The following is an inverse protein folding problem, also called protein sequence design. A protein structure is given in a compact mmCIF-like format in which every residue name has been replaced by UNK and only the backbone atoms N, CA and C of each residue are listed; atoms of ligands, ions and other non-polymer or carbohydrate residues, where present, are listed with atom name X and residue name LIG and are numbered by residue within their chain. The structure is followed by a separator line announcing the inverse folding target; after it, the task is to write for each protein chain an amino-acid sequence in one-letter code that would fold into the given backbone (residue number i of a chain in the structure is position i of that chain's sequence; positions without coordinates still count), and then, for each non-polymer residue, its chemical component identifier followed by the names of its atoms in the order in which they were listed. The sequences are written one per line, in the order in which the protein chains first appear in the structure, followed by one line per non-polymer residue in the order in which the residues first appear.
data_IF_684751134924
#
_entry.id   IF_684751134924
#
_cell.length_a   1.000
_cell.length_b   1.000
_cell.length_c   1.000
_cell.angle_alpha   90.00
_cell.angle_beta   90.00
_cell.angle_gamma   90.00
#
_symmetry.space_group_name_H-M   'P 1'
#
loop_
_entity.id
_entity.type
_entity.pdbx_description
1 polymer ?
#
# COMPACT_ATOMS: atom_id res chain seq x y z
N UNK A 1 6.94 -47.61 17.16
CA UNK A 1 7.84 -46.17 17.70
C UNK A 1 8.75 -46.33 16.61
N UNK A 2 9.63 -46.79 15.79
CA UNK A 2 9.94 -46.94 14.88
C UNK A 2 9.50 -45.98 13.67
N UNK A 3 8.58 -46.77 13.49
CA UNK A 3 7.58 -45.77 11.77
C UNK A 3 7.04 -44.22 12.16
N UNK A 4 6.84 -44.19 13.78
CA UNK A 4 6.54 -42.52 13.71
C UNK A 4 7.46 -41.32 13.81
N UNK A 5 8.74 -41.74 14.21
CA UNK A 5 10.05 -41.33 14.14
C UNK A 5 10.01 -40.80 12.86
N UNK A 6 10.15 -41.74 12.13
CA UNK A 6 10.49 -41.34 10.45
C UNK A 6 9.57 -40.77 9.80
N UNK A 7 8.69 -40.73 9.90
CA UNK A 7 7.30 -39.66 9.67
C UNK A 7 7.96 -38.26 9.94
N UNK A 8 7.90 -37.90 11.47
CA UNK A 8 8.60 -36.92 11.68
C UNK A 8 9.61 -36.32 11.05
N UNK A 9 10.47 -37.26 11.05
CA UNK A 9 11.99 -36.56 10.43
C UNK A 9 11.85 -36.35 9.17
N UNK A 10 10.69 -36.79 8.70
CA UNK A 10 10.70 -36.90 7.26
C UNK A 10 9.69 -35.21 6.81
N UNK A 11 8.60 -35.12 7.59
CA UNK A 11 7.83 -34.32 7.77
C UNK A 11 8.91 -32.75 8.30
N UNK A 12 9.63 -33.07 8.93
CA UNK A 12 10.95 -31.81 9.35
C UNK A 12 11.81 -31.37 8.55
N UNK A 13 12.31 -32.25 7.65
CA UNK A 13 12.87 -32.31 6.62
C UNK A 13 11.80 -31.46 5.43
N UNK A 14 11.32 -31.60 4.88
CA UNK A 14 10.44 -31.40 3.69
C UNK A 14 9.74 -29.49 4.36
N UNK A 15 9.73 -29.13 5.68
CA UNK A 15 9.25 -27.89 5.85
C UNK A 15 10.70 -27.76 6.33
N UNK A 16 11.84 -28.05 6.31
CA UNK A 16 13.23 -27.08 6.05
C UNK A 16 13.01 -26.67 4.90
N UNK A 17 13.13 -27.82 3.70
CA UNK A 17 13.27 -27.32 2.61
C UNK A 17 12.28 -26.35 1.97
N UNK A 18 10.92 -26.72 2.35
CA UNK A 18 10.19 -25.37 1.88
C UNK A 18 10.74 -23.98 2.44
N UNK A 19 10.99 -23.98 3.52
CA UNK A 19 11.68 -22.79 3.91
C UNK A 19 13.40 -22.07 3.58
N UNK A 20 13.86 -23.10 2.64
CA UNK A 20 14.94 -22.70 1.79
C UNK A 20 14.72 -22.33 0.71
N UNK A 21 13.67 -22.49 0.12
CA UNK A 21 13.69 -22.35 -1.20
C UNK A 21 12.32 -21.40 -1.32
N UNK A 22 12.09 -20.80 -0.02
CA UNK A 22 11.29 -19.65 0.03
C UNK A 22 12.27 -18.54 -0.03
N UNK A 23 13.42 -18.36 1.31
CA UNK A 23 14.73 -17.68 1.03
C UNK A 23 15.44 -17.64 0.04
N UNK A 24 15.66 -18.02 -0.97
CA UNK A 24 16.09 -18.63 -2.05
C UNK A 24 14.96 -17.66 -2.73
N UNK A 25 13.85 -17.76 -3.25
CA UNK A 25 12.77 -16.78 -3.91
C UNK A 25 13.07 -15.10 -3.46
N UNK A 26 12.86 -15.10 -1.89
CA UNK A 26 13.19 -13.80 -1.54
C UNK A 26 14.28 -13.42 -1.73
N UNK A 27 15.16 -13.73 -1.94
CA UNK A 27 17.07 -13.81 -1.89
C UNK A 27 16.62 -12.79 -3.46
N UNK A 28 16.68 -14.13 -4.35
CA UNK A 28 16.36 -13.15 -5.84
C UNK A 28 15.66 -12.23 -6.38
N UNK A 29 14.27 -12.60 -5.30
CA UNK A 29 13.36 -11.29 -5.65
C UNK A 29 13.89 -10.04 -5.20
N UNK A 30 14.95 -9.97 -3.77
CA UNK A 30 15.58 -9.19 -3.39
C UNK A 30 16.60 -7.98 -4.28
N UNK A 31 17.31 -9.27 -4.76
CA UNK A 31 18.44 -9.12 -5.87
C UNK A 31 17.99 -8.29 -7.05
N UNK A 32 16.65 -8.94 -7.10
CA UNK A 32 16.20 -8.27 -8.59
C UNK A 32 15.53 -6.84 -8.60
N UNK A 33 14.92 -6.33 -7.24
CA UNK A 33 14.61 -5.68 -6.34
C UNK A 33 15.69 -4.07 -6.95
N UNK A 34 16.45 -4.51 -5.89
CA UNK A 34 18.10 -3.74 -5.77
C UNK A 34 18.48 -3.34 -7.33
N UNK A 35 18.51 -4.37 -8.27
CA UNK A 35 19.13 -3.99 -9.69
C UNK A 35 18.15 -3.31 -10.05
N UNK A 36 16.91 -3.27 -10.19
CA UNK A 36 15.97 -2.41 -10.54
C UNK A 36 16.13 -0.85 -9.99
N UNK A 37 15.99 -1.00 -8.29
CA UNK A 37 16.66 0.46 -7.94
C UNK A 37 17.64 1.08 -8.51
N UNK A 38 18.69 0.15 -9.04
CA UNK A 38 19.78 0.66 -9.13
C UNK A 38 19.75 1.48 -11.08
N UNK A 39 18.72 0.47 -11.62
CA UNK A 39 18.70 0.41 -12.97
C UNK A 39 17.78 1.98 -13.57
N UNK A 40 16.93 1.80 -12.16
CA UNK A 40 15.87 3.21 -12.11
C UNK A 40 16.96 4.64 -11.84
N UNK A 41 17.81 4.56 -10.70
CA UNK A 41 18.54 5.74 -10.39
C UNK A 41 19.53 6.15 -11.51
N UNK A 42 20.02 5.19 -12.10
CA UNK A 42 20.72 4.94 -13.38
C UNK A 42 20.50 5.76 -14.41
N UNK A 43 19.15 5.42 -14.70
CA UNK A 43 18.22 6.22 -15.60
C UNK A 43 17.82 7.71 -15.58
N UNK A 44 17.27 7.44 -14.45
CA UNK A 44 17.19 9.42 -13.66
C UNK A 44 18.12 10.25 -13.68
N UNK A 45 19.57 10.10 -13.83
CA UNK A 45 20.54 10.86 -14.18
C UNK A 45 21.01 11.18 -12.74
N UNK A 46 22.60 12.01 -12.30
CA UNK A 46 22.76 12.23 -11.21
C UNK A 46 21.72 13.83 -10.83
N UNK A 47 21.24 14.29 -12.06
CA UNK A 47 20.69 15.66 -11.41
C UNK A 47 19.50 15.41 -10.93
N UNK A 48 19.07 14.58 -11.25
CA UNK A 48 17.06 14.65 -10.31
C UNK A 48 17.76 13.87 -8.94
N UNK A 49 18.45 13.70 -8.06
CA UNK A 49 18.75 13.15 -6.95
C UNK A 49 18.82 14.09 -6.03
N UNK A 50 19.37 15.14 -6.35
CA UNK A 50 20.23 16.66 -6.23
C UNK A 50 18.51 17.63 -5.74
N UNK A 51 17.91 17.30 -6.59
CA UNK A 51 16.46 18.21 -6.20
C UNK A 51 16.17 17.37 -5.02
N UNK A 52 15.70 17.18 -4.22
CA UNK A 52 15.43 16.83 -2.44
C UNK A 52 14.37 17.81 -1.83
N UNK A 53 13.23 18.04 -2.01
CA UNK A 53 12.36 19.13 -1.33
C UNK A 53 11.90 18.44 -0.52
N UNK A 54 11.92 18.83 1.06
CA UNK A 54 11.27 18.10 2.18
C UNK A 54 9.48 18.78 1.61
N UNK A 55 8.91 19.54 1.32
CA UNK A 55 7.64 19.87 1.36
C UNK A 55 6.93 18.46 -0.17
N UNK A 56 7.66 18.95 -1.28
CA UNK A 56 6.93 17.50 -2.17
C UNK A 56 7.28 16.20 -1.12
N UNK A 57 8.15 15.82 -0.15
CA UNK A 57 8.10 14.70 0.13
C UNK A 57 6.24 14.82 1.54
N UNK A 58 5.87 16.21 2.07
CA UNK A 58 5.00 16.36 2.94
C UNK A 58 3.39 15.91 1.58
N UNK A 59 3.82 16.58 0.64
CA UNK A 59 2.64 16.51 -0.33
C UNK A 59 2.14 14.93 -0.76
N UNK A 60 3.46 14.22 -1.00
CA UNK A 60 3.18 12.75 -1.50
C UNK A 60 2.51 12.02 -0.27
N UNK A 61 3.57 11.95 0.76
CA UNK A 61 2.82 11.58 2.18
C UNK A 61 1.44 11.78 2.33
N UNK A 62 0.95 13.53 2.25
CA UNK A 62 -0.21 13.31 2.40
C UNK A 62 -1.49 13.04 1.05
N UNK A 63 -1.00 12.58 0.27
CA UNK A 63 -1.56 11.71 -0.65
C UNK A 63 -1.44 10.52 -0.47
N UNK A 64 -0.74 9.70 -0.21
CA UNK A 64 -0.57 8.19 -0.03
C UNK A 64 -1.28 7.85 1.84
N UNK A 65 -0.72 8.89 2.24
CA UNK A 65 -1.66 8.56 3.53
C UNK A 65 -3.61 8.99 3.29
N UNK A 66 -3.75 9.57 2.77
CA UNK A 66 -5.31 9.90 2.36
C UNK A 66 -5.95 8.48 1.56
N UNK A 67 -4.95 8.01 0.55
CA UNK A 67 -5.60 6.93 -0.34
C UNK A 67 -5.37 6.00 0.43
N UNK A 68 -4.08 5.59 1.21
CA UNK A 68 -4.38 4.18 2.30
C UNK A 68 -5.65 4.32 3.23
N UNK A 69 -5.89 5.33 3.64
CA UNK A 69 -6.75 5.72 4.33
C UNK A 69 -6.35 5.40 5.78
N UNK A 70 -5.45 4.98 6.01
CA UNK A 70 -5.00 3.69 7.54
C UNK A 70 -6.12 4.11 9.26
N UNK A 71 -7.04 5.46 9.01
CA UNK A 71 -7.62 5.99 10.05
C UNK A 71 -9.27 4.51 10.06
N UNK A 72 -9.64 4.55 8.31
CA UNK A 72 -10.64 4.38 8.23
C UNK A 72 -11.25 2.81 8.49
N UNK A 73 -9.59 2.18 8.50
CA UNK A 73 -9.94 0.96 8.93
C UNK A 73 -9.50 0.54 10.15
N UNK A 74 -9.23 1.41 10.97
CA UNK A 74 -9.25 0.96 12.19
C UNK A 74 -10.12 0.49 12.90
N UNK A 75 -11.79 0.32 12.79
CA UNK A 75 -12.75 -0.09 13.29
C UNK A 75 -12.88 -1.75 12.80
N UNK A 76 -12.67 -1.72 11.62
CA UNK A 76 -12.67 -2.94 11.00
C UNK A 76 -11.55 -4.10 12.03
N UNK A 77 -10.30 -3.51 11.82
CA UNK A 77 -8.85 -3.83 12.27
C UNK A 77 -9.41 -4.37 13.52
N UNK A 78 -9.66 -3.79 14.48
CA UNK A 78 -10.08 -3.81 15.94
C UNK A 78 -11.13 -5.06 15.76
N UNK A 79 -11.90 -5.07 15.07
CA UNK A 79 -13.39 -5.67 15.02
C UNK A 79 -12.70 -7.70 14.31
N UNK A 80 -11.95 -7.60 13.61
CA UNK A 80 -11.27 -8.57 13.32
C UNK A 80 -9.82 -9.15 14.01
N UNK A 81 -9.78 -8.79 15.06
CA UNK A 81 -8.37 -8.76 15.75
C UNK A 81 -9.04 -8.62 17.39
N UNK A 82 -10.13 -8.85 17.49
CA UNK A 82 -10.90 -8.87 18.68
C UNK A 82 -10.77 -10.17 19.66
N UNK A 83 -10.42 -11.18 18.51
CA UNK A 83 -9.86 -12.74 19.38
C UNK A 83 -8.85 -12.77 19.39
N UNK A 84 -7.99 -12.34 19.13
CA UNK A 84 -5.92 -12.78 18.99
C UNK A 84 -5.57 -11.75 20.27
N UNK A 85 -4.35 -12.82 20.91
CA UNK A 85 -3.46 -11.81 21.67
C UNK A 85 -3.11 -10.67 21.24
N UNK A 86 -3.02 -9.82 22.34
CA UNK A 86 -1.87 -8.62 22.22
C UNK A 86 -0.72 -8.38 21.22
N UNK A 87 0.13 -9.98 21.65
CA UNK A 87 1.30 -10.19 21.10
C UNK A 87 0.99 -10.75 18.97
N UNK A 88 -0.23 -11.74 19.27
CA UNK A 88 -0.15 -11.84 17.79
C UNK A 88 -0.85 -10.38 17.04
N UNK A 89 -1.69 -9.55 17.43
CA UNK A 89 -1.89 -8.41 17.01
C UNK A 89 -0.53 -8.20 16.44
N UNK A 90 -0.21 -7.69 17.44
CA UNK A 90 1.57 -6.91 16.95
C UNK A 90 2.15 -7.45 15.90
N UNK A 91 2.52 -8.94 15.91
CA UNK A 91 3.11 -9.38 14.87
C UNK A 91 2.39 -8.93 13.25
N UNK A 92 1.02 -9.40 13.45
CA UNK A 92 0.06 -9.20 12.54
C UNK A 92 -0.23 -7.36 11.81
N UNK A 93 0.40 -6.13 12.70
CA UNK A 93 0.79 -5.27 12.65
C UNK A 93 1.54 -5.25 11.71
N UNK A 94 2.89 -5.89 12.04
CA UNK A 94 4.23 -5.17 11.29
C UNK A 94 4.40 -6.43 10.38
N UNK A 95 3.43 -7.14 9.67
CA UNK A 95 3.25 -7.89 8.62
C UNK A 95 2.38 -7.01 7.78
N UNK A 96 1.18 -6.52 8.03
CA UNK A 96 0.56 -5.80 7.02
C UNK A 96 1.73 -4.28 6.79
N UNK A 97 2.19 -3.37 7.77
CA UNK A 97 2.72 -2.35 7.40
C UNK A 97 4.21 -3.06 6.45
N UNK A 98 4.83 -3.73 6.80
CA UNK A 98 5.84 -4.44 6.06
C UNK A 98 5.17 -4.86 4.57
N UNK A 99 4.46 -5.50 4.51
CA UNK A 99 3.75 -5.83 2.78
C UNK A 99 3.20 -4.88 1.98
N UNK A 100 2.35 -3.84 3.13
CA UNK A 100 2.23 -2.80 2.50
C UNK A 100 3.20 -1.64 1.72
N UNK A 101 4.48 -1.40 2.53
CA UNK A 101 5.52 -0.64 2.26
C UNK A 101 6.44 -1.74 1.06
N UNK A 102 6.41 -2.92 0.96
CA UNK A 102 7.14 -3.58 -0.19
C UNK A 102 6.24 -3.72 -1.49
N UNK A 103 4.69 -3.51 -1.65
CA UNK A 103 3.74 -3.23 -2.57
C UNK A 103 3.96 -1.98 -2.95
N UNK A 104 4.03 -0.86 -2.05
CA UNK A 104 4.04 0.70 -2.58
C UNK A 104 5.61 0.73 -3.26
N UNK A 105 6.59 0.39 -2.27
CA UNK A 105 7.88 -0.25 -3.71
C UNK A 105 7.88 -0.42 -4.83
N UNK A 106 7.59 -1.99 -4.88
CA UNK A 106 7.67 -2.55 -6.35
C UNK A 106 6.32 -1.49 -7.06
N UNK A 107 5.29 -1.22 -6.91
CA UNK A 107 4.69 -0.13 -7.78
C UNK A 107 5.05 0.88 -8.00
N UNK A 108 6.36 1.92 -7.12
CA UNK A 108 6.68 2.85 -7.66
C UNK A 108 8.00 2.97 -8.29
N UNK A 109 8.59 1.19 -8.64
CA UNK A 109 9.45 1.06 -9.29
C UNK A 109 9.52 0.49 -11.01
N UNK A 110 8.15 -0.59 -10.82
CA UNK A 110 7.65 -1.06 -11.94
C UNK A 110 6.53 -0.33 -12.81
N UNK A 111 5.73 0.39 -11.89
CA UNK A 111 4.83 0.82 -12.27
C UNK A 111 5.02 1.85 -14.08
N UNK A 112 5.91 2.64 -14.11
CA UNK A 112 6.06 3.50 -15.36
C UNK A 112 6.65 2.11 -16.64
N UNK A 113 7.03 0.64 -16.17
CA UNK A 113 7.05 0.13 -16.88
C UNK A 113 6.19 -0.99 -17.47
N UNK A 114 4.71 -1.17 -16.52
CA UNK A 114 3.65 -1.54 -16.64
C UNK A 114 2.70 -0.88 -17.64
N UNK A 115 3.24 0.64 -17.44
CA UNK A 115 2.54 1.53 -18.71
C UNK A 115 3.16 1.34 -19.84
N UNK A 116 4.48 1.40 -20.10
CA UNK A 116 4.98 0.84 -21.46
C UNK A 116 4.79 -0.69 -21.91
N UNK A 117 4.63 -1.68 -20.96
CA UNK A 117 4.46 -2.99 -21.58
C UNK A 117 2.77 -2.86 -22.14
N UNK A 118 1.64 -2.02 -21.37
CA UNK A 118 0.47 -2.20 -22.21
C UNK A 118 0.46 -1.14 -23.07
N UNK A 119 1.47 -0.23 -23.20
CA UNK A 119 1.02 0.99 -24.21
C UNK A 119 0.19 2.06 -24.02
N UNK A 120 0.16 2.52 -22.38
CA UNK A 120 -0.84 3.46 -21.71
C UNK A 120 -0.07 4.50 -21.73
N UNK A 121 -0.57 5.72 -22.06
CA UNK A 121 0.06 7.08 -21.65
C UNK A 121 -0.45 7.26 -20.03
N UNK A 122 0.80 8.33 -19.27
CA UNK A 122 0.74 8.71 -18.24
C UNK A 122 -0.38 9.40 -18.27
N UNK A 123 -1.04 10.22 -18.82
CA UNK A 123 -2.38 10.93 -19.31
C UNK A 123 -3.75 10.12 -18.95
N UNK A 124 -3.63 8.86 -19.55
CA UNK A 124 -4.49 8.24 -19.74
C UNK A 124 -4.64 7.56 -18.36
N UNK A 125 -3.81 7.19 -17.77
CA UNK A 125 -3.71 6.35 -16.69
C UNK A 125 -4.25 7.03 -15.40
N UNK A 126 -3.39 8.47 -15.62
CA UNK A 126 -3.57 9.24 -14.46
C UNK A 126 -5.27 9.87 -14.49
N UNK A 127 -6.16 9.71 -15.48
CA UNK A 127 -7.45 9.76 -16.11
C UNK A 127 -8.70 8.92 -15.22
N UNK A 128 -7.95 7.78 -15.85
CA UNK A 128 -8.87 6.36 -15.53
C UNK A 128 -8.43 6.27 -13.95
N UNK A 129 -7.71 6.52 -13.41
CA UNK A 129 -7.02 6.58 -12.00
C UNK A 129 -7.75 7.59 -10.89
N UNK A 130 -7.74 8.86 -12.23
CA UNK A 130 -8.81 9.40 -10.63
C UNK A 130 -10.33 9.28 -11.01
N UNK A 131 -10.64 8.47 -12.04
CA UNK A 131 -12.14 7.62 -12.21
C UNK A 131 -12.13 7.24 -10.69
N UNK A 132 -11.29 6.10 -10.89
CA UNK A 132 -11.36 4.92 -9.80
C UNK A 132 -11.46 5.60 -8.16
N UNK A 133 -10.37 6.53 -7.98
CA UNK A 133 -9.95 7.29 -6.89
C UNK A 133 -11.21 7.97 -6.31
N UNK A 134 -12.10 8.56 -7.63
CA UNK A 134 -13.22 9.10 -7.25
C UNK A 134 -14.34 8.74 -6.59
N UNK A 135 -14.55 7.25 -7.23
CA UNK A 135 -15.43 6.12 -6.88
C UNK A 135 -15.09 5.22 -5.87
N UNK A 136 -14.50 5.77 -5.21
CA UNK A 136 -13.47 4.85 -3.84
C UNK A 136 -13.82 5.96 -2.74
N UNK A 137 -13.82 6.75 -3.40
CA UNK A 137 -14.01 7.82 -2.13
C UNK A 137 -15.27 8.63 -2.11
N UNK A 138 -16.03 7.78 -2.70
CA UNK A 138 -18.17 8.08 -3.16
C UNK A 138 -18.15 7.14 -2.17
N UNK A 139 -17.64 5.34 -2.49
CA UNK A 139 -18.03 4.16 -2.07
C UNK A 139 -17.55 4.25 -0.09
N UNK A 140 -16.07 5.00 -0.04
CA UNK A 140 -16.29 5.06 1.44
C UNK A 140 -16.53 6.25 2.31
N UNK A 141 -17.45 7.65 1.44
CA UNK A 141 -18.17 8.70 1.85
C UNK A 141 -19.84 7.94 2.21
N UNK A 142 -20.22 6.81 1.27
CA UNK A 142 -21.17 6.57 1.35
C UNK A 142 -21.34 5.49 2.52
N UNK A 143 -20.52 5.10 2.76
CA UNK A 143 -20.29 3.83 4.16
C UNK A 143 -20.24 2.46 3.58
N UNK A 144 -20.18 2.37 2.56
CA UNK A 144 -20.45 0.93 1.71
C UNK A 144 -19.03 0.18 2.60
N UNK A 145 -19.22 -0.65 3.21
CA UNK A 145 -18.47 -1.27 3.92
C UNK A 145 -17.45 -2.37 2.79
N UNK A 146 -15.99 -1.83 2.94
CA UNK A 146 -15.09 -2.82 2.26
C UNK A 146 -15.14 -4.10 3.10
N UNK A 147 -16.04 -4.37 3.19
CA UNK A 147 -16.03 -5.80 3.76
C UNK A 147 -17.49 -6.36 2.06
N UNK A 148 -16.80 -6.69 1.26
CA UNK A 148 -16.94 -7.82 0.79
C UNK A 148 -16.59 -9.29 1.67
N UNK A 149 -17.15 -9.50 2.71
CA UNK A 149 -17.33 -10.44 3.45
C UNK A 149 -16.08 -11.38 3.69
N UNK A 150 -15.19 -11.12 4.75
CA UNK A 150 -13.94 -12.13 5.20
C UNK A 150 -14.67 -12.66 5.98
N UNK A 151 -15.06 -13.84 6.07
CA UNK A 151 -15.19 -14.96 6.92
C UNK A 151 -14.62 -15.01 7.90
N UNK A 152 -14.74 -15.31 9.31
CA UNK A 152 -13.34 -15.37 10.49
C UNK A 152 -12.47 -16.59 10.31
N UNK A 153 -12.76 -17.24 9.35
CA UNK A 153 -11.79 -18.13 9.08
C UNK A 153 -10.61 -18.18 8.22
N UNK A 154 -10.35 -16.98 7.77
CA UNK A 154 -9.56 -16.50 6.66
C UNK A 154 -8.45 -15.31 7.05
N UNK A 155 -8.13 -15.29 8.98
CA UNK A 155 -7.26 -14.84 9.68
C UNK A 155 -6.09 -15.25 9.24
N UNK A 156 -5.90 -16.53 8.96
CA UNK A 156 -4.75 -17.41 8.68
C UNK A 156 -4.25 -16.93 7.12
N UNK A 157 -4.86 -16.20 6.37
CA UNK A 157 -4.45 -15.96 4.54
C UNK A 157 -4.02 -14.38 4.84
N UNK A 158 -3.14 -14.01 5.49
CA UNK A 158 -2.32 -12.74 5.15
C UNK A 158 -1.31 -13.58 4.20
N UNK A 159 -1.19 -13.35 3.17
CA UNK A 159 -1.06 -12.85 2.22
C UNK A 159 -1.53 -12.42 0.62
N UNK A 160 -2.66 -12.54 0.35
CA UNK A 160 -3.62 -12.17 -0.69
C UNK A 160 -4.49 -11.17 -0.32
N UNK A 161 -5.34 -10.78 1.10
CA UNK A 161 -5.57 -9.40 1.22
C UNK A 161 -4.67 -8.39 1.26
N UNK A 162 -3.35 -8.26 1.57
CA UNK A 162 -2.78 -7.48 1.91
C UNK A 162 -2.50 -6.45 0.36
N UNK A 163 -2.23 -6.90 -0.80
CA UNK A 163 -2.51 -6.55 -2.12
C UNK A 163 -3.70 -6.02 -2.47
N UNK A 164 -4.86 -6.40 -1.97
CA UNK A 164 -6.03 -5.28 -1.67
C UNK A 164 -5.74 -3.94 -0.99
N UNK A 165 -5.46 -4.21 0.27
CA UNK A 165 -5.12 -2.72 1.00
C UNK A 165 -4.07 -2.06 0.07
N UNK A 166 -3.11 -2.57 -0.68
CA UNK A 166 -2.31 -1.42 -1.60
C UNK A 166 -3.51 -1.51 -3.06
N UNK A 167 -4.81 -1.46 -2.85
CA UNK A 167 -5.83 -1.23 -3.71
C UNK A 167 -5.19 -0.78 -4.66
N UNK A 168 -6.22 -0.97 -6.09
CA UNK A 168 -5.98 -0.49 -7.48
C UNK A 168 -5.74 1.39 -7.43
N UNK A 169 -5.99 1.98 -6.59
CA UNK A 169 -6.13 3.19 -6.08
C UNK A 169 -4.87 3.69 -5.43
N UNK A 170 -4.12 2.91 -4.47
CA UNK A 170 -2.55 3.39 -4.15
C UNK A 170 -1.66 2.99 -5.59
N UNK A 171 -1.11 1.48 -6.20
CA UNK A 171 -0.80 1.29 -7.49
C UNK A 171 -1.31 2.66 -7.68
N UNK A 172 -1.75 3.53 -8.31
CA UNK A 172 -2.40 4.51 -9.35
C UNK A 172 -1.91 5.26 -8.71
N UNK A 173 -1.79 5.97 -7.77
CA UNK A 173 -1.14 7.01 -7.32
C UNK A 173 0.70 7.24 -6.93
N UNK A 174 0.90 5.84 -7.34
CA UNK A 174 2.22 5.72 -6.74
C UNK A 174 2.85 5.61 -8.76
N UNK A 175 2.15 4.97 -9.39
CA UNK A 175 2.64 5.55 -10.82
C UNK A 175 3.11 6.65 -11.12
N UNK A 176 1.75 7.57 -10.74
CA UNK A 176 1.10 9.08 -11.26
C UNK A 176 2.53 9.95 -10.69
N UNK A 177 2.71 9.57 -9.56
CA UNK A 177 3.61 9.98 -8.16
C UNK A 177 5.30 10.02 -8.88
N UNK A 178 5.52 8.87 -9.61
CA UNK A 178 6.65 8.28 -9.84
C UNK A 178 7.25 8.29 -11.50
N UNK A 179 6.36 9.20 -11.88
CA UNK A 179 6.01 9.59 -13.18
C UNK A 179 6.56 11.29 -13.47
N UNK A 180 6.35 12.05 -12.14
CA UNK A 180 6.12 13.54 -12.24
C UNK A 180 6.78 13.83 -11.03
N UNK A 181 7.64 13.04 -10.14
CA UNK A 181 8.16 13.55 -8.76
C UNK A 181 9.66 12.57 -8.62
N UNK A 182 10.22 12.91 -7.94
CA UNK A 182 11.65 12.10 -7.54
C UNK A 182 10.74 10.76 -7.25
N UNK A 183 12.33 10.27 -8.13
CA UNK A 183 11.86 8.70 -7.21
C UNK A 183 12.15 8.30 -5.40
N UNK A 184 13.10 9.53 -5.08
CA UNK A 184 13.55 9.21 -3.91
C UNK A 184 12.42 9.58 -3.15
N UNK A 185 11.80 11.16 -3.18
CA UNK A 185 10.49 12.05 -2.58
C UNK A 185 9.82 10.79 -2.37
N UNK A 186 9.07 10.21 -3.50
CA UNK A 186 8.49 9.09 -3.79
C UNK A 186 8.20 7.85 -2.48
N UNK A 187 10.36 7.23 -2.64
CA UNK A 187 10.31 6.13 -1.97
C UNK A 187 10.50 6.92 -0.27
N UNK A 188 10.22 7.87 -0.36
CA UNK A 188 10.49 8.64 1.25
C UNK A 188 9.27 8.80 1.83
N UNK A 189 8.33 9.12 1.17
CA UNK A 189 7.06 9.09 1.55
C UNK A 189 6.14 7.63 1.59
N UNK A 190 6.83 6.74 1.10
CA UNK A 190 6.49 5.59 0.61
C UNK A 190 6.41 4.94 2.26
N UNK A 191 7.70 5.05 3.06
CA UNK A 191 8.15 4.49 3.88
C UNK A 191 7.81 5.78 5.64
N UNK A 192 7.58 6.67 5.43
CA UNK A 192 6.88 7.42 6.19
C UNK A 192 5.69 7.16 6.49
N UNK A 193 4.45 6.89 5.04
CA UNK A 193 3.01 6.51 5.16
C UNK A 193 3.20 5.00 5.80
N UNK A 194 4.04 4.01 5.12
CA UNK A 194 3.79 2.52 5.81
C UNK A 194 3.99 3.42 7.44
N UNK A 195 5.28 3.66 7.87
CA UNK A 195 5.45 4.13 9.76
C UNK A 195 4.33 4.62 10.20
N UNK A 196 3.52 5.51 9.65
CA UNK A 196 2.34 6.08 10.16
C UNK A 196 1.06 4.99 10.56
N UNK A 197 1.10 4.12 9.13
CA UNK A 197 -0.21 3.18 9.27
C UNK A 197 0.05 2.72 10.15
N UNK A 198 1.68 1.98 10.33
CA UNK A 198 1.76 0.85 11.15
C UNK A 198 1.73 0.89 12.97
N UNK A 199 2.07 2.41 13.25
CA UNK A 199 1.79 3.33 14.20
C UNK A 199 0.07 3.38 14.54
N UNK A 200 -0.35 3.78 13.75
CA UNK A 200 -2.35 3.73 13.82
C UNK A 200 -2.36 2.31 14.10
N UNK A 201 -2.20 1.65 13.68
CA UNK A 201 -2.76 0.30 13.59
C UNK A 201 -2.09 -0.27 14.81
N UNK A 202 -1.44 -0.42 15.47
CA UNK A 202 -0.57 -0.76 16.29
C UNK A 202 -1.07 -0.37 17.89
N UNK A 203 -1.39 1.16 17.78
CA UNK A 203 -2.75 1.77 18.62
C UNK A 203 -3.87 1.92 18.61
N UNK A 204 -3.95 1.43 17.95
CA UNK A 204 -5.52 1.27 17.24
C UNK A 204 -6.98 1.14 18.64
N UNK A 205 -6.04 0.26 19.51
CA UNK A 205 -7.19 0.41 20.51
C UNK A 205 -6.96 1.57 21.43
N UNK A 206 -5.97 1.95 21.61
CA UNK A 206 -6.18 3.41 22.41
C UNK A 206 -6.64 4.57 21.73
N UNK A 207 -6.26 5.10 20.43
CA UNK A 207 -6.93 6.09 19.75
C UNK A 207 -8.28 5.39 19.36
N UNK A 208 -9.14 4.00 19.29
CA UNK A 208 -10.85 3.98 19.29
C UNK A 208 -10.83 4.23 21.33
N UNK A 209 -10.14 4.19 22.09
CA UNK A 209 -10.57 4.38 23.29
C UNK A 209 -10.67 5.66 23.65
N UNK A 210 -9.53 6.88 22.94
CA UNK A 210 -9.17 8.37 23.17
C UNK A 210 -10.66 8.83 22.47
N UNK A 211 -10.51 8.59 21.47
CA UNK A 211 -11.42 9.16 20.07
C UNK A 211 -12.72 8.97 20.05
N UNK A 212 -12.66 7.72 20.21
CA UNK A 212 -14.69 6.96 20.11
C UNK A 212 -14.78 7.03 18.77
N UNK A 213 -15.53 6.57 18.54
CA UNK A 213 -16.29 5.62 16.96
C UNK A 213 -16.60 7.02 16.19
N UNK A 214 -17.14 7.96 17.00
CA UNK A 214 -17.86 8.75 15.88
C UNK A 214 -16.48 10.12 15.49
N UNK A 215 -16.02 10.52 16.25
CA UNK A 215 -14.57 11.11 15.62
C UNK A 215 -13.49 10.18 14.74
N UNK A 216 -13.40 8.61 15.19
CA UNK A 216 -12.68 8.17 13.69
C UNK A 216 -13.11 7.93 12.75
N UNK A 217 -14.71 7.93 12.45
CA UNK A 217 -15.69 7.88 11.27
C UNK A 217 -15.92 9.16 10.80
N UNK A 218 -15.69 10.70 11.49
CA UNK A 218 -15.48 11.97 10.62
C UNK A 218 -14.02 12.01 10.32
N UNK A 219 -12.85 11.90 10.71
CA UNK A 219 -12.07 11.65 10.25
C UNK A 219 -11.61 11.06 8.83
N UNK A 220 -12.44 9.64 9.07
CA UNK A 220 -12.41 8.50 7.40
C UNK A 220 -12.95 9.76 6.60
N UNK A 221 -14.42 10.24 6.97
CA UNK A 221 -15.12 11.63 5.61
C UNK A 221 -13.97 12.80 5.53
N UNK A 222 -13.18 13.30 6.38
CA UNK A 222 -12.47 13.94 5.77
C UNK A 222 -11.30 13.60 4.98
N UNK A 223 -11.05 12.20 5.30
CA UNK A 223 -9.88 11.23 4.48
C UNK A 223 -10.91 11.51 3.08
N UNK A 224 -11.54 10.66 3.02
CA UNK A 224 -12.81 10.11 1.69
C UNK A 224 -12.65 12.10 0.92
N UNK A 225 -13.07 13.05 1.57
CA UNK A 225 -12.94 14.68 0.93
C UNK A 225 -11.64 14.82 0.34
N UNK A 226 -10.80 13.98 0.97
CA UNK A 226 -9.12 14.82 0.02
C UNK A 226 -8.93 13.54 -0.29
N UNK A 227 -9.26 12.47 -0.86
CA UNK A 227 -8.94 11.71 -1.88
C UNK A 227 -10.32 11.82 -2.90
N UNK A 228 -11.16 12.62 -2.94
CA UNK A 228 -11.97 12.81 -3.98
C UNK A 228 -11.81 13.87 -4.36
N UNK A 229 -10.81 15.12 -3.80
CA UNK A 229 -10.38 16.29 -4.50
C UNK A 229 -8.93 15.83 -5.27
N UNK A 230 -8.09 14.82 -4.80
CA UNK A 230 -6.97 14.54 -5.63
C UNK A 230 -7.61 13.60 -6.68
N UNK A 231 -8.29 12.70 -7.16
CA UNK A 231 -9.30 12.20 -7.95
C UNK A 231 -9.83 13.55 -9.28
N UNK A 232 -10.05 14.63 -8.30
CA UNK A 232 -10.66 15.74 -9.43
C UNK A 232 -9.46 16.49 -10.02
N UNK A 233 -8.25 16.53 -9.39
CA UNK A 233 -7.10 16.94 -9.45
C UNK A 233 -6.31 16.22 -10.68
N UNK A 234 -6.21 15.22 -10.71
CA UNK A 234 -6.11 13.90 -11.45
C UNK A 234 -6.76 13.81 -12.87
N UNK A 235 -8.45 14.15 -12.79
CA UNK A 235 -8.88 14.33 -14.10
C UNK A 235 -8.79 15.58 -14.64
N UNK A 236 -8.69 16.48 -13.97
CA UNK A 236 -8.46 18.22 -14.62
C UNK A 236 -6.96 18.03 -15.23
N UNK A 237 -6.28 17.99 -14.27
CA UNK A 237 -4.73 17.45 -15.26
C UNK A 237 -4.15 16.95 -16.51
N UNK A 238 -5.24 15.44 -16.59
CA UNK A 238 -5.24 14.62 -17.96
C UNK A 238 -6.11 15.54 -18.79
N UNK A 239 -6.85 15.91 -18.74
CA UNK A 239 -8.02 17.08 -19.52
C UNK A 239 -6.65 18.09 -20.23
N UNK A 240 -5.94 18.90 -19.48
CA UNK A 240 -5.62 20.22 -19.44
C UNK A 240 -4.03 19.50 -20.28
N UNK A 241 -3.96 17.96 -20.41
CA UNK A 241 -2.55 17.57 -21.30
C UNK A 241 -3.16 16.86 -22.48
N UNK A 242 -4.56 16.70 -22.39
CA UNK A 242 -5.09 16.61 -23.72
C UNK A 242 -5.84 18.00 -24.43
N UNK A 243 -5.20 19.09 -24.04
CA UNK A 243 -5.52 20.48 -23.85
C UNK A 243 -7.26 20.44 -24.29
N UNK A 244 -8.03 19.64 -23.60
CA UNK A 244 -9.33 19.87 -23.22
C UNK A 244 -9.94 21.02 -22.49
N UNK A 245 -9.17 20.71 -21.31
CA UNK A 245 -9.11 21.81 -20.28
C UNK A 245 -8.09 23.13 -19.91
N UNK A 246 -8.27 24.08 -19.37
CA UNK A 246 -7.30 25.15 -19.18
C UNK A 246 -6.55 25.23 -17.49
#
# INVERSE_FOLDING_TARGET
MAVEIGVLVMMNTAARKHRSFAKLIAGLGLIALLALVHWRFAAAGQMAVLRFDIFEVILIFVQLFAILDPVAVIPTFLALTSDISRLERAAMVRTVATTVLAMMIIFALLGQAILDALKVSIDSFRFGGGILLMVLAIDSLAGFKRTKSVEKEDVIMVPITTPLLVGPGTMTILIVLTATKSLLEVLTGCVLVSLVTYLLLRFSSEIMEALGPNAIRAMGRLTSVIIAAFAAEMIHASLVAWGIAS
#
